data_IF_650223149964
#
_entry.id   IF_650223149964
#
_cell.length_a   1.000
_cell.length_b   1.000
_cell.length_c   1.000
_cell.angle_alpha   90.00
_cell.angle_beta   90.00
_cell.angle_gamma   90.00
#
_symmetry.space_group_name_H-M   'P 1'
#
loop_
_entity.id
_entity.type
_entity.pdbx_description
1 polymer ?
#
# COMPACT_ATOMS: atom_id res chain seq x y z
N UNK A 1 26.14 8.28 22.24
CA UNK A 1 25.31 7.89 22.28
C UNK A 1 24.15 8.92 21.27
N UNK A 2 24.50 9.69 19.89
CA UNK A 2 23.69 9.71 19.01
C UNK A 2 23.38 9.05 17.91
N UNK A 3 23.81 8.25 17.50
CA UNK A 3 23.37 6.65 16.08
C UNK A 3 21.59 6.12 16.58
N UNK A 4 21.80 6.27 18.15
CA UNK A 4 20.39 4.93 18.05
C UNK A 4 19.23 6.01 17.82
N UNK A 5 19.11 7.05 18.05
CA UNK A 5 17.93 7.93 17.65
C UNK A 5 17.11 7.93 16.12
N UNK A 6 18.58 8.50 15.38
CA UNK A 6 18.04 8.54 13.82
C UNK A 6 17.34 7.25 13.35
N UNK A 7 17.76 5.61 14.21
CA UNK A 7 17.16 4.66 13.55
C UNK A 7 16.20 4.15 14.17
N UNK A 8 15.48 4.81 15.70
CA UNK A 8 13.90 4.59 15.84
C UNK A 8 12.75 5.15 15.13
N UNK A 9 13.81 6.63 14.35
CA UNK A 9 12.99 7.68 13.83
C UNK A 9 12.26 6.65 12.25
N UNK A 10 13.35 6.13 11.92
CA UNK A 10 13.01 5.34 10.24
C UNK A 10 12.24 4.52 10.58
N UNK A 11 11.79 3.75 11.57
CA UNK A 11 11.73 2.59 11.79
C UNK A 11 10.26 2.87 12.43
N UNK A 12 10.05 4.04 12.73
CA UNK A 12 8.85 4.56 13.03
C UNK A 12 8.35 4.87 11.94
N UNK A 13 8.76 5.86 10.67
CA UNK A 13 8.11 6.15 9.58
C UNK A 13 7.95 4.92 8.90
N UNK A 14 9.26 4.26 8.58
CA UNK A 14 7.85 2.83 7.56
C UNK A 14 7.05 2.15 8.34
N UNK A 15 7.30 2.40 9.34
CA UNK A 15 5.06 1.67 9.95
C UNK A 15 4.10 2.59 9.72
N UNK A 16 4.28 4.02 9.48
CA UNK A 16 3.61 4.92 9.40
C UNK A 16 3.41 5.01 7.58
N UNK A 17 4.05 4.57 6.80
CA UNK A 17 4.29 4.25 5.55
C UNK A 17 3.39 2.96 5.42
N UNK A 18 3.84 2.13 5.94
CA UNK A 18 3.15 0.73 5.95
C UNK A 18 1.66 0.60 5.97
N UNK A 19 1.37 1.55 6.88
CA UNK A 19 -0.25 1.95 7.21
C UNK A 19 -1.01 2.53 6.43
N UNK A 20 -0.16 3.57 5.43
CA UNK A 20 -0.88 4.92 4.49
C UNK A 20 -1.16 3.21 3.35
N UNK A 21 -0.01 2.64 3.13
CA UNK A 21 -0.37 2.14 1.78
C UNK A 21 -1.34 0.64 1.90
N UNK A 22 -1.84 0.39 3.21
CA UNK A 22 -2.91 -0.81 4.12
C UNK A 22 -4.40 -0.14 3.41
N UNK A 23 -4.48 1.61 4.10
CA UNK A 23 -5.53 2.44 3.81
C UNK A 23 -5.88 2.73 2.35
N UNK A 24 -4.94 2.50 1.46
CA UNK A 24 -4.81 3.14 0.10
C UNK A 24 -5.19 1.82 -0.51
N UNK A 25 -4.73 0.25 -0.29
CA UNK A 25 -5.37 -1.13 -0.71
C UNK A 25 -6.76 -1.05 -0.21
N UNK A 26 -6.94 -1.08 0.66
CA UNK A 26 -8.39 -1.28 1.15
C UNK A 26 -9.14 -0.11 0.47
N UNK A 27 -8.96 0.94 0.10
CA UNK A 27 -10.15 1.87 -0.84
C UNK A 27 -9.79 1.25 -2.11
N UNK A 28 -8.64 1.01 -2.82
CA UNK A 28 -8.74 0.27 -4.20
C UNK A 28 -9.34 -0.95 -3.82
N UNK A 29 -9.48 -1.82 -3.23
CA UNK A 29 -10.11 -2.95 -2.86
C UNK A 29 -11.86 -2.83 -3.24
N UNK A 30 -12.48 -2.10 -2.20
CA UNK A 30 -13.81 -1.47 -2.74
C UNK A 30 -13.66 -0.62 -3.48
N UNK A 31 -13.19 0.47 -4.23
CA UNK A 31 -13.55 0.41 -5.69
C UNK A 31 -13.59 -0.03 -6.69
N UNK A 32 -12.58 -1.19 -6.55
CA UNK A 32 -12.57 -2.55 -7.31
C UNK A 32 -13.76 -3.20 -7.01
N UNK A 33 -14.51 -3.91 -5.74
CA UNK A 33 -15.52 -4.08 -5.59
C UNK A 33 -16.87 -3.60 -6.33
N UNK A 34 -16.84 -2.54 -6.59
CA UNK A 34 -17.93 -1.07 -7.21
C UNK A 34 -18.15 -1.48 -8.89
N UNK A 35 -16.47 -1.49 -8.65
CA UNK A 35 -16.41 -1.61 -10.45
C UNK A 35 -17.01 -3.15 -11.03
N UNK A 36 -16.49 -3.79 -10.23
CA UNK A 36 -17.05 -5.04 -10.63
C UNK A 36 -18.42 -4.90 -10.37
N UNK A 37 -19.38 -4.88 -9.48
CA UNK A 37 -20.46 -5.05 -9.36
C UNK A 37 -21.71 -4.00 -10.61
N UNK A 38 -20.22 -3.04 -11.12
CA UNK A 38 -21.15 -2.11 -12.43
C UNK A 38 -20.44 -2.51 -13.48
N UNK A 39 -19.73 -3.91 -13.88
CA UNK A 39 -18.90 -4.02 -14.66
C UNK A 39 -18.17 -3.22 -15.63
N UNK A 40 -17.69 -2.19 -14.87
CA UNK A 40 -16.97 -1.36 -15.09
C UNK A 40 -15.39 -1.80 -15.76
N UNK A 41 -14.90 -2.59 -17.13
CA UNK A 41 -13.69 -3.25 -17.13
C UNK A 41 -12.54 -2.01 -17.17
N UNK A 42 -12.63 -1.01 -17.06
CA UNK A 42 -12.04 0.10 -17.56
C UNK A 42 -11.27 0.54 -15.76
N UNK A 43 -12.43 0.72 -15.38
CA UNK A 43 -12.13 1.03 -13.92
C UNK A 43 -11.38 -0.14 -12.80
N UNK A 44 -11.77 -1.47 -13.19
CA UNK A 44 -11.28 -2.48 -12.85
C UNK A 44 -10.26 -2.65 -13.25
N UNK A 45 -9.48 -2.64 -14.45
CA UNK A 45 -8.42 -3.04 -14.74
C UNK A 45 -7.36 -1.62 -14.18
N UNK A 46 -7.77 -0.49 -14.12
CA UNK A 46 -7.22 0.37 -13.63
C UNK A 46 -7.09 0.22 -12.04
N UNK A 47 -8.20 -0.28 -11.07
CA UNK A 47 -7.72 -0.42 -9.66
C UNK A 47 -7.02 -1.48 -9.55
N UNK A 48 -7.18 -3.05 -10.50
CA UNK A 48 -5.91 -3.97 -10.01
C UNK A 48 -4.38 -3.51 -10.27
N UNK A 49 -4.63 -2.67 -11.45
CA UNK A 49 -3.07 -2.30 -11.92
C UNK A 49 -2.35 -1.79 -10.42
N UNK A 50 -3.10 -0.55 -9.73
CA UNK A 50 -2.96 0.03 -8.29
C UNK A 50 -2.69 -0.82 -7.68
N UNK A 51 -3.23 -2.19 -7.25
CA UNK A 51 -3.33 -3.19 -6.35
C UNK A 51 -2.21 -3.58 -6.42
N UNK A 52 -1.47 -4.26 -7.76
CA UNK A 52 -0.65 -4.59 -7.66
C UNK A 52 0.60 -3.74 -7.65
N UNK A 53 0.48 -2.46 -7.59
CA UNK A 53 1.57 -1.46 -7.77
C UNK A 53 2.04 -1.59 -5.82
N UNK A 54 1.19 -1.02 -5.18
CA UNK A 54 0.79 -1.24 -3.91
C UNK A 54 1.42 -2.28 -3.46
N UNK A 55 1.06 -3.43 -3.91
CA UNK A 55 1.52 -4.99 -3.09
C UNK A 55 2.70 -5.10 -3.18
N UNK A 56 3.71 -4.34 -4.46
CA UNK A 56 5.20 -4.22 -4.74
C UNK A 56 5.36 -3.79 -3.74
N UNK A 57 5.13 -2.31 -3.66
CA UNK A 57 5.86 -1.37 -2.66
C UNK A 57 5.40 -1.83 -1.28
N UNK A 58 4.87 -2.77 -0.77
CA UNK A 58 4.36 -3.45 0.78
C UNK A 58 5.42 -4.02 0.49
N UNK A 59 5.54 -5.47 -0.09
CA UNK A 59 6.55 -6.85 -0.31
C UNK A 59 8.31 -6.11 -0.76
N UNK A 60 8.80 -4.84 -0.91
CA UNK A 60 10.20 -4.31 -0.98
C UNK A 60 9.96 -3.68 0.22
N UNK A 61 9.14 -3.17 0.99
CA UNK A 61 9.16 -2.42 2.47
C UNK A 61 9.01 -4.28 3.51
N UNK A 62 8.20 -5.24 3.43
CA UNK A 62 8.23 -6.44 4.24
C UNK A 62 9.70 -7.09 3.78
N UNK A 63 10.38 -6.80 2.77
CA UNK A 63 11.50 -8.05 1.86
C UNK A 63 12.77 -7.70 2.63
N UNK A 64 12.98 -6.08 3.41
CA UNK A 64 13.92 -5.82 4.13
C UNK A 64 13.91 -5.70 5.72
N UNK A 65 12.67 -6.65 6.18
CA UNK A 65 12.91 -7.39 7.16
C UNK A 65 13.73 -8.42 7.60
#
# INVERSE_FOLDING_TARGET
MKQVVHVIRKADVEKEYVKVLQLELDYELATLFDAIQQNDEMEQQKSKKRLAEIHRELETLNGFA
#
